data_IF_222152018846
#
_entry.id   IF_222152018846
#
_cell.length_a   1.000
_cell.length_b   1.000
_cell.length_c   1.000
_cell.angle_alpha   90.00
_cell.angle_beta   90.00
_cell.angle_gamma   90.00
#
_symmetry.space_group_name_H-M   'P 1'
#
loop_
_entity.id
_entity.type
_entity.pdbx_description
1 polymer ?
#
# COMPACT_ATOMS: atom_id res chain seq x y z
N UNK A 1 7.52 -11.96 19.00
CA UNK A 1 6.10 -13.02 19.89
C UNK A 1 7.31 -13.84 20.82
N UNK A 2 6.36 -13.60 21.42
CA UNK A 2 7.81 -14.95 22.33
C UNK A 2 6.73 -16.28 22.98
N UNK A 3 7.41 -17.25 23.02
CA UNK A 3 6.65 -17.88 23.02
C UNK A 3 5.58 -18.60 24.19
N UNK A 4 5.82 -17.73 25.14
CA UNK A 4 4.97 -17.82 26.30
C UNK A 4 3.46 -16.82 26.40
N UNK A 5 3.61 -15.95 25.54
CA UNK A 5 2.65 -15.22 24.95
C UNK A 5 1.46 -16.04 23.72
N UNK A 6 2.11 -16.80 23.13
CA UNK A 6 1.39 -18.05 22.70
C UNK A 6 1.23 -18.90 23.02
N UNK A 7 1.31 -19.67 23.79
CA UNK A 7 0.74 -20.72 24.86
C UNK A 7 -0.08 -20.44 25.50
N UNK A 8 -0.28 -19.23 26.03
CA UNK A 8 -1.31 -18.87 26.87
C UNK A 8 -2.76 -18.00 25.59
N UNK A 9 -2.36 -17.43 24.41
CA UNK A 9 -3.12 -17.86 23.62
C UNK A 9 -3.87 -18.93 23.06
N UNK A 10 -3.13 -20.20 22.96
CA UNK A 10 -3.74 -21.24 22.50
C UNK A 10 -4.43 -22.01 23.58
N UNK A 11 -3.68 -21.98 24.96
CA UNK A 11 -5.22 -22.17 26.15
C UNK A 11 -6.31 -21.13 26.31
N UNK A 12 -6.41 -20.05 25.62
CA UNK A 12 -7.04 -19.22 25.76
C UNK A 12 -8.67 -19.36 24.79
N UNK A 13 -7.91 -20.39 23.61
CA UNK A 13 -8.88 -20.67 22.77
C UNK A 13 -9.26 -21.90 22.65
N UNK A 14 -8.34 -22.62 23.54
CA UNK A 14 -8.99 -24.05 24.04
C UNK A 14 -10.06 -23.91 24.80
N UNK A 15 -10.17 -23.69 25.88
CA UNK A 15 -10.94 -22.94 27.52
C UNK A 15 -12.47 -22.41 26.46
N UNK A 16 -11.81 -21.75 25.38
CA UNK A 16 -13.30 -20.95 24.65
C UNK A 16 -13.83 -21.93 23.92
N UNK A 17 -13.28 -23.15 23.56
CA UNK A 17 -14.19 -24.06 22.87
C UNK A 17 -14.03 -23.28 21.20
N UNK A 18 -12.85 -22.57 21.04
CA UNK A 18 -12.81 -22.68 19.65
C UNK A 18 -12.23 -23.61 18.58
N UNK A 19 -12.51 -23.83 17.64
CA UNK A 19 -12.33 -25.03 16.82
C UNK A 19 -11.59 -24.68 15.32
N UNK A 20 -11.47 -23.46 15.00
CA UNK A 20 -11.14 -22.54 13.87
C UNK A 20 -10.35 -21.38 14.20
N UNK A 21 -9.53 -20.45 13.43
CA UNK A 21 -9.69 -19.15 13.55
C UNK A 21 -8.84 -18.22 12.42
N UNK A 22 -10.27 -17.46 11.94
CA UNK A 22 -9.65 -16.36 10.33
C UNK A 22 -9.10 -15.21 11.16
N UNK A 23 -7.56 -14.75 10.82
CA UNK A 23 -7.08 -13.68 11.13
C UNK A 23 -7.18 -12.75 10.34
N UNK A 24 -7.25 -11.69 10.18
CA UNK A 24 -7.21 -9.83 9.22
C UNK A 24 -5.81 -9.65 9.38
N UNK A 25 -5.29 -9.44 8.46
CA UNK A 25 -3.82 -8.35 8.56
C UNK A 25 -3.22 -8.40 7.20
N UNK A 26 -2.00 -7.31 8.04
CA UNK A 26 -0.84 -7.78 7.17
C UNK A 26 0.26 -9.02 7.98
N UNK A 27 1.47 -8.48 7.30
CA UNK A 27 2.82 -9.42 7.33
C UNK A 27 2.77 -9.88 8.96
N UNK A 28 2.51 -9.03 10.06
CA UNK A 28 2.89 -9.16 10.85
C UNK A 28 1.81 -10.66 11.77
N UNK A 29 0.58 -10.24 11.36
CA UNK A 29 -0.84 -11.34 11.89
C UNK A 29 -0.04 -12.41 10.82
N UNK A 30 -0.22 -12.49 9.72
CA UNK A 30 0.06 -13.58 9.00
C UNK A 30 1.47 -14.51 9.85
N UNK A 31 2.38 -13.87 9.48
CA UNK A 31 3.75 -14.29 10.09
C UNK A 31 3.35 -15.17 12.12
N UNK A 32 2.33 -14.17 12.63
CA UNK A 32 2.07 -14.67 13.99
C UNK A 32 1.18 -16.18 14.00
N UNK A 33 0.34 -16.31 12.56
CA UNK A 33 -0.71 -17.21 12.49
C UNK A 33 0.29 -18.70 11.67
N UNK A 34 1.09 -18.17 11.17
CA UNK A 34 1.88 -19.25 10.34
C UNK A 34 2.46 -20.00 11.72
N UNK A 35 3.47 -19.24 12.59
CA UNK A 35 4.50 -19.84 13.45
C UNK A 35 2.92 -20.57 14.81
N UNK A 36 2.27 -19.85 14.64
CA UNK A 36 1.03 -20.86 15.50
C UNK A 36 0.75 -22.34 15.10
N UNK A 37 0.04 -22.27 13.59
CA UNK A 37 -0.42 -22.84 12.87
C UNK A 37 0.51 -24.41 12.97
N UNK A 38 2.94 -24.00 12.94
CA UNK A 38 3.44 -24.92 12.81
C UNK A 38 3.63 -25.22 14.47
N UNK A 39 2.88 -24.71 15.67
CA UNK A 39 3.21 -24.97 16.91
C UNK A 39 2.04 -26.11 17.07
N UNK A 40 0.96 -25.60 17.34
CA UNK A 40 -0.79 -26.21 17.40
C UNK A 40 -1.37 -26.30 16.11
N UNK A 41 -1.42 -27.41 16.03
CA UNK A 41 -1.63 -28.39 14.35
C UNK A 41 -3.46 -28.52 14.73
N UNK A 42 -3.93 -28.67 16.22
CA UNK A 42 -5.42 -28.89 16.28
C UNK A 42 -6.14 -27.64 16.11
N UNK A 43 -5.65 -26.64 15.91
CA UNK A 43 -6.31 -25.32 15.33
C UNK A 43 -6.16 -24.31 14.20
N UNK A 44 -6.72 -24.84 13.34
CA UNK A 44 -6.03 -24.38 11.93
C UNK A 44 -6.61 -23.06 11.60
N UNK A 45 -5.80 -22.24 11.05
CA UNK A 45 -5.86 -20.46 10.78
C UNK A 45 -5.65 -20.63 9.25
N UNK A 46 -6.90 -19.58 9.15
CA UNK A 46 -6.67 -19.12 7.63
C UNK A 46 -7.09 -17.60 7.19
N UNK A 47 -5.70 -16.76 6.51
CA UNK A 47 -5.46 -15.40 7.05
C UNK A 47 -6.38 -14.93 5.80
N UNK A 48 -6.62 -13.66 6.00
CA UNK A 48 -7.24 -12.28 5.65
C UNK A 48 -6.14 -11.43 5.06
N UNK A 49 -5.69 -10.88 3.87
CA UNK A 49 -5.01 -9.37 3.44
C UNK A 49 -5.63 -8.51 3.89
N UNK A 50 -5.57 -7.76 5.42
CA UNK A 50 -5.98 -6.89 5.48
C UNK A 50 -4.97 -5.79 5.78
N UNK A 51 -4.41 -4.86 4.60
CA UNK A 51 -3.64 -3.47 4.70
C UNK A 51 -3.67 -2.74 3.70
N UNK A 52 -3.49 -1.43 4.15
CA UNK A 52 -3.61 0.08 3.51
C UNK A 52 -2.34 -0.36 2.31
N UNK A 53 -1.45 -0.92 2.65
CA UNK A 53 -0.06 -1.29 1.35
C UNK A 53 0.15 -2.14 0.39
N UNK A 54 -0.88 -2.87 0.26
CA UNK A 54 -0.95 -3.94 -0.59
C UNK A 54 0.57 -4.40 -1.42
N UNK A 55 0.98 -5.01 0.24
CA UNK A 55 2.71 -5.23 -0.49
C UNK A 55 2.74 -7.10 -0.33
N UNK A 56 1.27 -7.58 0.65
CA UNK A 56 1.29 -8.72 0.40
C UNK A 56 1.33 -10.17 -0.70
N UNK A 57 2.37 -10.62 -0.55
CA UNK A 57 2.50 -11.69 -1.78
C UNK A 57 1.57 -12.68 -1.86
N UNK A 58 0.49 -12.93 -3.26
CA UNK A 58 -0.35 -13.70 -3.35
C UNK A 58 -1.75 -13.26 -3.73
N UNK A 59 -1.86 -11.88 -3.56
CA UNK A 59 -3.02 -11.27 -3.41
C UNK A 59 -2.58 -10.10 -4.76
N UNK A 60 -3.49 -9.44 -5.71
CA UNK A 60 -3.48 -8.27 -6.32
C UNK A 60 -3.88 -7.49 -5.28
N UNK A 61 -4.63 -7.49 -4.27
CA UNK A 61 -5.54 -6.68 -3.72
C UNK A 61 -5.30 -7.08 -1.96
N UNK A 62 -5.21 -6.24 -1.52
CA UNK A 62 -5.56 -6.30 0.07
C UNK A 62 -6.64 -5.57 0.48
N UNK A 63 -7.54 -5.51 1.68
CA UNK A 63 -8.56 -4.89 2.44
C UNK A 63 -8.23 -3.37 2.65
N UNK A 64 -8.16 -2.22 2.42
CA UNK A 64 -7.73 -0.90 2.61
C UNK A 64 -7.35 -0.41 1.55
N UNK A 65 -6.84 -1.15 1.02
CA UNK A 65 -5.73 -0.50 -0.22
C UNK A 65 -6.81 0.54 -1.39
N UNK A 66 -7.73 0.47 -1.51
CA UNK A 66 -8.46 1.44 -2.20
C UNK A 66 -9.18 2.85 -1.91
N UNK A 67 -9.09 2.33 -0.77
CA UNK A 67 -10.24 3.41 0.59
C UNK A 67 -9.05 4.24 0.77
N UNK A 68 -7.95 3.79 0.89
CA UNK A 68 -6.63 4.83 0.83
C UNK A 68 -6.26 5.72 -0.38
N UNK A 69 -5.91 4.63 -1.05
CA UNK A 69 -5.90 5.47 -2.77
C UNK A 69 -7.04 6.64 -3.01
N UNK A 70 -8.46 6.49 -2.83
CA UNK A 70 -9.53 7.47 -2.86
C UNK A 70 -8.72 8.28 -1.60
N UNK A 71 -8.78 8.32 -0.45
CA UNK A 71 -8.78 9.23 0.05
C UNK A 71 -6.62 9.80 -0.43
N UNK A 72 -6.17 9.25 -0.62
CA UNK A 72 -5.12 10.46 -1.66
C UNK A 72 -5.65 11.31 -2.79
N UNK A 73 -6.47 10.62 -3.68
CA UNK A 73 -6.95 11.10 -4.42
C UNK A 73 -7.60 12.51 -4.05
N UNK A 74 -8.83 12.13 -2.90
CA UNK A 74 -9.34 13.44 -2.67
C UNK A 74 -8.30 14.66 -2.30
N UNK A 75 -7.45 14.48 -1.33
CA UNK A 75 -6.27 15.17 -1.08
C UNK A 75 -5.91 15.78 -1.51
N UNK A 76 -5.19 15.40 -2.68
CA UNK A 76 -4.56 15.56 -4.04
C UNK A 76 -5.56 16.45 -4.71
N UNK A 77 -6.59 16.27 -4.89
CA UNK A 77 -7.50 17.22 -6.12
C UNK A 77 -7.65 18.82 -4.57
N UNK A 78 -8.14 18.47 -3.71
CA UNK A 78 -8.41 19.57 -2.83
C UNK A 78 -6.85 20.81 -2.63
N UNK A 79 -5.59 19.96 -2.77
CA UNK A 79 -4.34 21.07 -3.04
C UNK A 79 -4.59 21.67 -4.44
N UNK A 80 -4.58 20.50 -5.88
CA UNK A 80 -4.55 21.16 -6.58
C UNK A 80 -5.32 22.29 -6.95
N UNK A 81 -6.80 22.41 -6.49
CA UNK A 81 -7.68 23.38 -6.49
C UNK A 81 -6.53 24.90 -6.10
N UNK A 82 -5.91 24.68 -5.11
CA UNK A 82 -5.44 26.09 -4.42
C UNK A 82 -3.81 26.10 -5.19
N UNK A 83 -3.59 25.63 -6.08
CA UNK A 83 -2.33 25.84 -6.46
C UNK A 83 -2.36 25.98 -8.27
N UNK A 84 -3.62 26.38 -8.82
CA UNK A 84 -4.27 26.98 -10.57
C UNK A 84 -3.55 28.39 -10.22
N UNK A 85 -3.34 28.57 -9.01
CA UNK A 85 -2.80 30.59 -9.36
C UNK A 85 -1.59 31.43 -8.75
N UNK A 86 -0.36 30.27 -8.78
CA UNK A 86 0.82 30.49 -7.71
C UNK A 86 1.83 29.75 -8.19
N UNK A 87 2.24 29.62 -9.13
CA UNK A 87 3.37 28.57 -9.21
C UNK A 87 3.71 27.76 -8.66
N UNK A 88 3.10 26.81 -7.62
CA UNK A 88 3.11 26.37 -6.61
C UNK A 88 3.88 24.69 -7.29
N UNK A 89 5.02 24.23 -6.29
CA UNK A 89 4.73 22.69 -6.52
C UNK A 89 4.51 22.13 -5.57
N UNK A 90 3.69 21.24 -5.06
CA UNK A 90 3.43 20.31 -4.34
C UNK A 90 4.45 18.82 -4.33
N UNK A 91 4.81 18.74 -3.25
CA UNK A 91 5.35 17.38 -2.69
C UNK A 91 4.36 16.84 -2.22
N UNK A 92 3.75 15.81 -2.09
CA UNK A 92 2.66 14.88 -1.38
C UNK A 92 3.16 13.12 -0.80
N UNK A 93 3.63 13.79 -0.10
CA UNK A 93 3.70 12.29 1.22
C UNK A 93 2.82 11.06 1.69
N UNK A 94 2.49 10.10 0.79
CA UNK A 94 1.61 9.03 1.08
C UNK A 94 2.25 8.22 2.06
N UNK A 95 1.45 6.94 2.41
CA UNK A 95 1.82 5.83 2.85
C UNK A 95 2.25 4.77 2.42
N UNK A 96 2.82 3.60 2.56
CA UNK A 96 3.60 2.43 1.71
C UNK A 96 4.56 2.15 2.44
N UNK A 97 4.58 1.84 3.79
CA UNK A 97 6.03 2.02 4.30
C UNK A 97 7.29 1.38 3.18
N UNK A 98 7.78 0.02 2.73
CA UNK A 98 8.54 0.12 2.24
C UNK A 98 8.10 -0.32 0.36
N UNK A 99 7.03 0.02 0.37
CA UNK A 99 6.08 -0.44 -0.80
C UNK A 99 5.89 0.95 -1.50
N UNK A 100 5.46 0.90 -2.65
CA UNK A 100 5.03 1.99 -3.73
C UNK A 100 4.45 1.76 -4.41
N UNK A 101 3.30 0.71 -3.85
CA UNK A 101 1.64 0.91 -4.26
C UNK A 101 1.10 1.74 -4.54
N UNK A 102 1.11 2.65 -3.24
CA UNK A 102 -0.23 3.53 -2.99
C UNK A 102 0.36 5.07 -3.28
N UNK A 103 1.32 5.49 -3.86
CA UNK A 103 2.17 6.38 -4.67
C UNK A 103 1.91 5.75 -5.93
N UNK A 104 2.38 5.00 -6.59
CA UNK A 104 2.10 4.67 -8.02
C UNK A 104 1.08 4.90 -8.60
N UNK A 105 -0.20 4.08 -7.90
CA UNK A 105 -1.98 4.29 -8.00
C UNK A 105 -2.27 5.20 -8.24
N UNK A 106 -2.21 6.16 -6.92
CA UNK A 106 -2.85 7.26 -6.69
C UNK A 106 -1.31 8.63 -7.58
N UNK A 107 -0.81 8.23 -7.55
CA UNK A 107 0.07 9.42 -8.92
C UNK A 107 -0.39 9.23 -9.92
N UNK A 108 -0.62 8.04 -10.41
CA UNK A 108 -1.81 7.73 -11.95
C UNK A 108 -2.86 8.38 -12.10
N UNK A 109 -3.62 8.12 -10.82
CA UNK A 109 -4.75 8.70 -10.58
C UNK A 109 -4.82 10.19 -10.68
N UNK A 110 -4.22 10.70 -10.56
CA UNK A 110 -4.01 12.17 -10.29
C UNK A 110 -3.35 12.96 -11.06
N UNK A 111 -2.64 12.68 -11.98
CA UNK A 111 -1.88 13.31 -12.87
C UNK A 111 -0.65 13.74 -12.44
N UNK A 112 0.24 12.93 -11.25
CA UNK A 112 1.36 13.60 -10.63
C UNK A 112 2.17 13.65 -11.74
N UNK A 113 3.27 14.60 -11.95
CA UNK A 113 4.31 15.29 -12.51
C UNK A 113 5.48 14.21 -12.60
N UNK A 114 5.63 13.64 -10.78
CA UNK A 114 6.67 12.57 -10.81
C UNK A 114 6.15 11.70 -9.97
N UNK A 115 6.57 10.59 -9.95
CA UNK A 115 6.05 9.83 -8.35
C UNK A 115 7.26 8.93 -7.92
N UNK A 116 7.58 9.09 -6.99
CA UNK A 116 9.25 8.59 -6.24
C UNK A 116 8.89 7.75 -4.94
N UNK A 117 9.34 6.46 -5.68
CA UNK A 117 8.81 4.91 -5.11
C UNK A 117 10.15 4.01 -4.60
N UNK A 118 10.55 3.32 -3.30
CA UNK A 118 11.38 2.79 -2.58
C UNK A 118 12.02 1.71 -3.65
N UNK A 119 11.01 1.24 -4.57
CA UNK A 119 11.20 0.14 -5.88
C UNK A 119 12.15 1.10 -7.15
N UNK A 120 12.52 2.48 -7.42
CA UNK A 120 12.94 2.87 -8.42
C UNK A 120 14.58 3.45 -7.42
N UNK A 121 15.66 3.18 -7.90
CA UNK A 121 16.78 4.07 -7.97
C UNK A 121 16.91 5.56 -8.55
N UNK A 122 18.05 5.83 -8.25
CA UNK A 122 18.13 7.33 -8.51
C UNK A 122 17.23 8.50 -9.07
N UNK A 123 15.81 8.34 -8.50
CA UNK A 123 14.78 9.03 -8.96
C UNK A 123 15.02 10.51 -8.71
N UNK A 124 15.39 10.91 -7.70
CA UNK A 124 15.92 12.60 -7.53
C UNK A 124 16.36 13.09 -8.26
N UNK A 125 17.48 12.56 -8.54
CA UNK A 125 18.56 12.96 -10.36
C UNK A 125 17.74 13.35 -11.22
N UNK A 126 16.86 12.02 -11.69
CA UNK A 126 15.65 12.40 -12.94
C UNK A 126 14.59 13.28 -12.73
N UNK A 127 14.22 13.70 -11.38
CA UNK A 127 13.26 14.52 -10.88
C UNK A 127 14.17 15.83 -11.69
N UNK A 128 14.61 16.22 -11.48
CA UNK A 128 15.32 17.67 -11.78
C UNK A 128 15.10 17.87 -13.09
N UNK A 129 15.37 16.59 -13.47
CA UNK A 129 15.77 16.54 -15.81
C UNK A 129 13.98 16.60 -15.79
N UNK A 130 13.33 15.73 -14.98
CA UNK A 130 11.89 15.76 -15.70
C UNK A 130 10.72 17.15 -15.10
N UNK A 131 10.62 17.87 -14.27
CA UNK A 131 10.64 19.27 -13.84
C UNK A 131 10.77 20.29 -15.18
N UNK A 132 12.27 19.84 -15.48
CA UNK A 132 12.30 20.89 -16.06
C UNK A 132 12.07 20.68 -17.72
N UNK A 133 11.64 19.57 -18.23
CA UNK A 133 11.27 19.30 -19.30
C UNK A 133 9.70 19.84 -19.13
N UNK A 134 8.89 19.36 -18.06
CA UNK A 134 7.50 19.77 -17.91
C UNK A 134 7.33 21.12 -18.23
N UNK A 135 7.99 21.93 -17.01
CA UNK A 135 7.80 23.38 -17.12
C UNK A 135 8.16 23.89 -18.70
N UNK A 136 8.70 23.59 -19.06
CA UNK A 136 9.17 24.09 -20.65
C UNK A 136 7.49 24.22 -21.60
N UNK A 137 6.89 23.00 -21.46
CA UNK A 137 5.73 22.71 -21.90
C UNK A 137 4.44 23.44 -21.09
N UNK A 138 4.69 24.23 -20.37
CA UNK A 138 3.34 24.90 -19.79
C UNK A 138 2.64 23.81 -18.64
N UNK A 139 2.79 22.45 -18.55
CA UNK A 139 2.14 21.43 -17.81
C UNK A 139 1.67 21.81 -16.48
N UNK A 140 0.44 21.43 -16.06
CA UNK A 140 -0.39 22.15 -15.10
C UNK A 140 -0.51 21.51 -13.79
N UNK A 141 -0.13 20.14 -13.16
CA UNK A 141 -0.37 19.02 -12.22
C UNK A 141 0.69 19.81 -11.18
N UNK A 142 1.71 20.39 -11.41
CA UNK A 142 2.98 20.75 -10.51
C UNK A 142 2.37 19.78 -8.81
N UNK A 143 2.31 18.42 -9.20
CA UNK A 143 2.24 17.48 -8.15
C UNK A 143 3.22 16.32 -8.14
N UNK A 144 3.78 16.33 -7.52
CA UNK A 144 5.14 15.40 -6.54
C UNK A 144 4.71 14.46 -6.05
N UNK A 145 4.13 12.69 -6.18
CA UNK A 145 3.56 11.86 -5.20
C UNK A 145 4.80 11.05 -4.35
N UNK A 146 5.26 11.47 -3.46
CA UNK A 146 6.46 10.99 -2.36
C UNK A 146 6.19 9.44 -1.60
N UNK A 147 6.26 8.21 -1.52
CA UNK A 147 6.17 7.05 -0.92
C UNK A 147 7.02 7.47 0.71
N UNK A 148 6.51 7.30 1.54
CA UNK A 148 6.64 7.87 3.20
C UNK A 148 8.28 6.83 3.18
N UNK A 149 8.57 5.27 2.37
CA UNK A 149 9.50 4.55 2.65
C UNK A 149 11.05 4.93 1.73
N UNK A 150 10.55 5.70 0.69
CA UNK A 150 11.84 5.92 -0.03
C UNK A 150 13.30 6.87 0.75
N UNK A 151 14.38 6.06 0.35
CA UNK A 151 15.35 6.38 0.96
C UNK A 151 16.44 7.96 0.77
N UNK A 152 15.41 8.62 -0.16
CA UNK A 152 15.79 10.06 0.20
C UNK A 152 15.35 10.80 1.30
N UNK A 153 14.64 9.75 2.29
CA UNK A 153 14.53 11.18 3.40
C UNK A 153 12.82 12.07 3.72
N UNK A 154 11.66 11.11 2.94
CA UNK A 154 10.98 11.52 2.72
C UNK A 154 10.97 12.87 1.68
N UNK A 155 9.57 13.23 1.67
CA UNK A 155 8.78 14.15 0.91
C UNK A 155 9.67 15.75 1.29
N UNK A 156 10.05 16.10 2.31
CA UNK A 156 10.57 17.06 3.21
C UNK A 156 11.59 16.73 2.50
N UNK A 157 13.03 16.11 3.06
CA UNK A 157 14.52 15.92 2.17
C UNK A 157 14.52 16.26 0.49
N UNK A 158 13.38 15.54 -0.18
CA UNK A 158 13.00 15.97 -1.79
C UNK A 158 13.09 17.24 -1.75
N UNK A 159 12.06 17.47 -1.57
CA UNK A 159 11.60 19.29 -1.31
C UNK A 159 12.32 20.16 -1.44
N UNK A 160 13.56 19.83 -0.09
CA UNK A 160 14.91 20.96 0.50
C UNK A 160 16.01 20.85 -0.41
N UNK A 161 15.87 19.62 -1.04
CA UNK A 161 17.27 19.20 -2.16
C UNK A 161 16.86 19.61 -3.41
N UNK A 162 15.91 20.05 -4.05
CA UNK A 162 15.29 20.23 -5.56
C UNK A 162 15.22 22.12 -5.09
N UNK A 163 15.01 22.26 -3.77
CA UNK A 163 14.19 23.98 -3.81
C UNK A 163 15.18 24.80 -4.28
N UNK A 164 16.46 25.03 -4.26
CA UNK A 164 17.68 25.73 -5.32
C UNK A 164 17.54 25.76 -6.50
N UNK A 165 17.08 24.64 -7.45
CA UNK A 165 16.70 24.41 -8.90
C UNK A 165 15.81 25.05 -9.34
N UNK A 166 14.58 25.23 -8.33
CA UNK A 166 13.02 25.93 -8.73
C UNK A 166 13.12 26.89 -8.04
N UNK A 167 13.59 27.94 -8.02
CA UNK A 167 13.50 29.34 -7.21
C UNK A 167 12.10 29.97 -7.80
N UNK A 168 11.44 29.72 -8.93
CA UNK A 168 10.70 30.56 -9.44
C UNK A 168 9.43 29.69 -9.22
N UNK A 169 9.12 28.99 -8.50
CA UNK A 169 8.23 27.82 -7.86
C UNK A 169 8.28 27.87 -5.98
N UNK A 170 7.00 28.00 -5.93
CA UNK A 170 6.76 28.07 -4.61
C UNK A 170 6.51 26.66 -4.09
N UNK A 171 7.62 26.39 -3.77
CA UNK A 171 7.52 24.66 -2.78
C UNK A 171 6.81 24.59 -1.79
N UNK A 172 5.83 23.79 -1.75
CA UNK A 172 5.10 22.94 -0.65
C UNK A 172 4.75 21.17 -0.05
N UNK A 173 5.21 21.44 0.80
CA UNK A 173 4.98 19.92 1.46
C UNK A 173 3.59 19.12 2.23
N UNK A 174 3.27 18.41 1.73
CA UNK A 174 1.87 17.88 2.16
C UNK A 174 1.99 16.05 2.94
N UNK A 175 2.28 16.20 3.69
CA UNK A 175 2.21 14.77 4.75
C UNK A 175 0.65 14.18 4.96
N UNK A 176 -0.01 13.68 4.28
CA UNK A 176 -0.85 13.09 4.68
C UNK A 176 -1.42 12.30 5.83
N UNK A 177 0.10 10.75 5.89
CA UNK A 177 0.40 10.53 7.04
C UNK A 177 -1.07 9.76 7.35
N UNK A 178 -1.54 9.44 8.75
CA UNK A 178 -2.37 8.81 8.99
C UNK A 178 -3.92 8.16 8.33
N UNK A 179 -4.50 9.96 8.07
CA UNK A 179 -5.56 9.88 7.21
C UNK A 179 -6.29 8.79 6.24
N UNK A 180 -4.94 8.44 5.79
CA UNK A 180 -4.93 7.12 4.95
C UNK A 180 -5.39 6.11 5.36
N UNK A 181 -5.45 5.55 7.14
CA UNK A 181 -5.89 4.54 7.54
C UNK A 181 -7.22 4.48 7.98
N UNK A 182 -8.13 5.68 8.06
CA UNK A 182 -9.31 6.39 7.88
C UNK A 182 -10.16 6.37 7.59
N UNK A 183 -11.53 6.44 7.88
CA UNK A 183 -12.51 6.82 6.98
C UNK A 183 -13.29 5.33 6.59
N UNK A 184 -14.48 5.87 5.88
CA UNK A 184 -15.47 4.85 5.05
C UNK A 184 -14.71 4.06 4.19
N UNK A 185 -14.55 3.18 4.54
CA UNK A 185 -14.20 2.01 3.05
C UNK A 185 -15.25 2.09 2.08
N UNK A 186 -14.83 2.26 0.70
CA UNK A 186 -14.80 2.17 -0.57
C UNK A 186 -16.05 1.49 -0.85
N UNK A 187 -17.10 1.02 -2.02
CA UNK A 187 -17.07 -0.16 -2.18
C UNK A 187 -16.66 -0.99 -3.19
N UNK A 188 -15.44 -1.36 -3.11
CA UNK A 188 -14.36 -2.25 -3.96
C UNK A 188 -14.07 -2.78 -2.64
N UNK A 189 -13.76 -2.04 -1.39
CA UNK A 189 -13.39 -2.79 -0.20
C UNK A 189 -14.26 -3.22 0.29
N UNK A 190 -15.04 -3.36 0.61
CA UNK A 190 -16.31 -3.80 1.47
C UNK A 190 -16.80 -5.11 0.63
N UNK A 191 -17.13 -5.13 -0.63
CA UNK A 191 -17.05 -6.16 -1.62
C UNK A 191 -16.45 -6.98 -1.55
N UNK A 192 -14.48 -7.07 -1.64
CA UNK A 192 -13.60 -7.52 -1.07
C UNK A 192 -13.45 -8.29 -0.08
N UNK A 193 -13.47 -7.45 0.74
CA UNK A 193 -13.71 -7.63 2.55
C UNK A 193 -14.68 -8.90 2.47
N UNK A 194 -16.06 -9.07 2.10
CA UNK A 194 -16.88 -10.08 2.06
C UNK A 194 -16.36 -11.29 1.47
N UNK A 195 -15.85 -11.15 0.10
CA UNK A 195 -15.84 -12.32 -0.87
C UNK A 195 -14.47 -13.12 0.00
N UNK A 196 -13.59 -12.19 0.64
CA UNK A 196 -12.58 -12.93 1.27
C UNK A 196 -12.99 -13.56 2.35
N UNK A 197 -13.65 -12.89 3.55
CA UNK A 197 -14.68 -13.71 5.03
C UNK A 197 -15.58 -14.74 3.92
N UNK A 198 -16.10 -14.91 3.23
CA UNK A 198 -16.85 -15.97 2.22
C UNK A 198 -15.85 -16.73 2.50
N UNK A 199 -15.00 -16.81 1.77
CA UNK A 199 -13.83 -17.85 0.78
C UNK A 199 -12.94 -18.34 2.23
N UNK A 200 -12.67 -17.35 3.41
CA UNK A 200 -11.91 -17.87 4.71
C UNK A 200 -12.90 -18.93 5.19
N UNK A 201 -14.46 -18.94 5.81
CA UNK A 201 -15.28 -19.62 6.50
C UNK A 201 -15.03 -20.81 5.27
N UNK A 202 -15.34 -20.72 4.00
CA UNK A 202 -15.50 -21.75 3.00
C UNK A 202 -14.14 -23.13 3.05
N UNK A 203 -12.99 -22.20 2.93
CA UNK A 203 -11.77 -22.76 3.38
C UNK A 203 -11.37 -23.91 4.40
N UNK A 204 -11.89 -23.14 5.96
CA UNK A 204 -11.96 -23.79 7.03
C UNK A 204 -12.68 -24.97 6.97
N UNK A 205 -14.18 -24.93 6.22
CA UNK A 205 -14.90 -26.05 6.27
C UNK A 205 -14.72 -26.90 5.26
N UNK A 206 -13.19 -26.90 4.24
CA UNK A 206 -12.88 -27.63 3.20
C UNK A 206 -11.40 -28.07 3.63
N UNK A 207 -11.38 -27.71 5.08
CA UNK A 207 -10.35 -28.57 5.89
C UNK A 207 -8.97 -27.81 5.89
N UNK A 208 -8.96 -26.77 5.69
CA UNK A 208 -7.72 -25.91 5.22
C UNK A 208 -7.05 -25.27 6.02
N UNK A 209 -5.88 -25.23 6.12
CA UNK A 209 -5.18 -24.80 7.20
C UNK A 209 -3.73 -24.06 6.57
N UNK A 210 -2.98 -22.94 7.38
CA UNK A 210 -2.05 -22.64 7.00
C UNK A 210 -2.16 -21.66 5.72
N UNK A 211 -3.22 -21.15 5.29
CA UNK A 211 -2.98 -20.57 3.98
C UNK A 211 -3.91 -19.35 4.20
N UNK A 212 -3.69 -18.16 3.38
CA UNK A 212 -4.43 -17.29 3.34
C UNK A 212 -5.13 -17.02 1.58
N UNK A 213 -6.47 -16.29 2.20
CA UNK A 213 -7.16 -16.06 0.85
C UNK A 213 -6.79 -14.97 0.22
N UNK A 214 -6.73 -14.74 -1.29
CA UNK A 214 -6.28 -13.61 -1.92
C UNK A 214 -6.59 -13.81 -3.29
N UNK A 215 -6.95 -12.50 -4.32
CA UNK A 215 -7.08 -12.68 -5.35
C UNK A 215 -6.45 -12.52 -6.02
N UNK A 216 -6.07 -13.45 -7.07
CA UNK A 216 -5.11 -13.67 -8.22
C UNK A 216 -6.27 -14.06 -9.65
N UNK A 217 -5.52 -12.79 -10.84
CA UNK A 217 -6.47 -12.63 -11.58
C UNK A 217 -7.81 -11.91 -11.72
N UNK A 218 -8.15 -11.18 -10.42
CA UNK A 218 -9.56 -11.18 -9.75
C UNK A 218 -10.18 -12.76 -9.78
N UNK A 219 -9.53 -13.69 -9.54
CA UNK A 219 -9.96 -15.12 -9.03
C UNK A 219 -9.54 -15.00 -8.11
N UNK A 220 -10.50 -16.39 -6.41
CA UNK A 220 -10.18 -16.50 -5.64
C UNK A 220 -9.18 -17.39 -5.52
N UNK A 221 -7.83 -17.45 -4.72
CA UNK A 221 -6.99 -18.19 -4.32
C UNK A 221 -6.19 -18.65 -3.09
N UNK A 222 -5.70 -19.49 -2.90
CA UNK A 222 -5.25 -20.41 -1.22
C UNK A 222 -4.07 -19.96 -1.59
N UNK A 223 -3.16 -19.43 -0.70
CA UNK A 223 -1.55 -18.74 -0.77
C UNK A 223 -1.72 -19.64 0.34
N UNK A 224 -0.31 -20.63 0.45
CA UNK A 224 0.19 -20.95 1.62
C UNK A 224 0.93 -19.81 2.82
N UNK A 225 0.98 -19.54 3.87
CA UNK A 225 1.41 -18.55 4.67
C UNK A 225 2.85 -18.78 4.14
N UNK A 226 3.61 -20.16 4.37
CA UNK A 226 5.18 -20.27 3.95
C UNK A 226 5.75 -19.15 2.75
N UNK A 227 4.79 -19.17 1.64
CA UNK A 227 4.70 -18.41 0.24
C UNK A 227 4.62 -16.71 0.38
N UNK A 228 3.38 -16.41 1.15
CA UNK A 228 3.05 -15.28 1.19
C UNK A 228 4.27 -13.94 2.35
N UNK A 229 4.94 -14.58 3.48
CA UNK A 229 5.85 -14.58 4.09
C UNK A 229 6.99 -13.74 3.64
N UNK A 230 7.70 -15.10 2.87
CA UNK A 230 9.10 -15.42 2.58
C UNK A 230 9.18 -14.14 0.79
N UNK A 231 7.90 -14.59 0.28
CA UNK A 231 8.23 -13.71 -1.14
C UNK A 231 7.50 -12.61 -1.05
N UNK A 232 8.20 -11.36 -1.33
CA UNK A 232 7.47 -9.55 -1.66
C UNK A 232 6.80 -9.74 -3.31
N UNK A 233 6.21 -8.88 -3.33
CA UNK A 233 5.30 -8.32 -4.18
C UNK A 233 6.02 -7.62 -4.84
N UNK A 234 5.76 -7.39 -6.74
CA UNK A 234 6.25 -6.71 -7.11
C UNK A 234 5.80 -5.36 -7.74
N UNK A 235 6.17 -4.14 -8.21
CA UNK A 235 5.04 -3.31 -8.57
C UNK A 235 5.41 -3.89 -10.09
N UNK A 236 4.41 -3.07 -10.60
CA UNK A 236 3.93 -3.23 -12.11
C UNK A 236 4.66 -2.45 -12.55
N UNK A 237 5.83 -3.12 -13.98
CA UNK A 237 6.80 -2.36 -14.84
C UNK A 237 6.19 -1.65 -16.01
N UNK A 238 4.49 -2.11 -16.38
CA UNK A 238 3.87 -1.50 -17.46
C UNK A 238 3.85 -0.07 -16.51
N UNK A 239 2.85 -0.25 -15.18
CA UNK A 239 2.46 0.59 -14.77
C UNK A 239 3.41 1.84 -14.22
N UNK A 240 4.50 1.48 -14.38
CA UNK A 240 5.98 2.10 -14.23
C UNK A 240 6.24 3.39 -15.71
N UNK A 241 6.09 2.50 -16.86
CA UNK A 241 6.17 2.87 -17.86
C UNK A 241 5.15 3.57 -18.33
N UNK A 242 3.93 3.42 -17.99
CA UNK A 242 2.97 4.48 -17.98
C UNK A 242 2.84 5.58 -17.87
N UNK A 243 3.17 5.93 -16.35
CA UNK A 243 3.84 6.77 -15.68
C UNK A 243 4.58 7.55 -16.58
N UNK A 244 6.01 7.30 -16.95
CA UNK A 244 7.02 8.08 -17.54
C UNK A 244 6.52 8.59 -18.96
N UNK A 245 5.47 8.31 -19.46
CA UNK A 245 4.70 8.37 -20.91
C UNK A 245 3.22 9.12 -20.73
N UNK A 246 2.89 9.19 -19.53
CA UNK A 246 1.48 10.08 -19.38
C UNK A 246 1.99 11.01 -18.63
N UNK A 247 3.20 10.91 -17.51
CA UNK A 247 3.97 12.50 -17.17
C UNK A 247 4.75 13.43 -18.42
N UNK A 248 4.18 12.89 -19.83
CA UNK A 248 5.21 14.22 -21.67
C UNK A 248 3.65 15.60 -21.15
#
# INVERSE_FOLDING_TARGET
>A
MEPEGRRQAYESLKEAGIDAVVVIGGDGTLTGARVFCDEYYDIPFVGIPGTIDNDIYGTDYTIGYDTALNTVVEAVDKIRDTAGSHNRLFFIEVMGRDAGFIALKSGIACGAEAILIPEVQDQVRNLKDYLEKGFKRKKSSNIIIVAEGDESGGAFAIAESVKEDFLNYDVRVSVLGHIQRGGTPSAYDRVSASKLGYAAVEALMDDQKSVMVGFHNSELDLVPFRKVIKLKKKVDPEEMQMVEILSV
#
